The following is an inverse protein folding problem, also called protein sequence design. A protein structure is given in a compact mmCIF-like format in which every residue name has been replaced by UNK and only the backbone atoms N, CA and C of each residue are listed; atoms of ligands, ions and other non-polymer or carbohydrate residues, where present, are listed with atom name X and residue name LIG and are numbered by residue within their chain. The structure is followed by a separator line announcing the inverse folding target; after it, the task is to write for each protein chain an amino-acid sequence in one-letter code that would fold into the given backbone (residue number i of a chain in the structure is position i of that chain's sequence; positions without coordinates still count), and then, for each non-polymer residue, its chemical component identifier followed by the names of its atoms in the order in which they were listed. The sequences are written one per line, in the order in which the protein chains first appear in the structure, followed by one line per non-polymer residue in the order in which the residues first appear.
data_IF_280067989019
#
_entry.id   IF_280067989019
#
_cell.length_a   1.000
_cell.length_b   1.000
_cell.length_c   1.000
_cell.angle_alpha   90.00
_cell.angle_beta   90.00
_cell.angle_gamma   90.00
#
_symmetry.space_group_name_H-M   'P 1'
#
loop_
_entity.id
_entity.type
_entity.pdbx_description
1 polymer ?
#
# COMPACT_ATOMS: atom_id res chain seq x y z
N UNK A 1 31.90 -10.84 6.33
CA UNK A 1 31.94 -11.04 4.56
C UNK A 1 30.51 -10.29 4.37
N UNK A 2 30.66 -8.71 4.07
CA UNK A 2 29.56 -8.31 3.62
C UNK A 2 28.61 -9.01 2.88
N UNK A 3 27.14 -9.07 2.95
CA UNK A 3 26.09 -9.73 2.29
C UNK A 3 25.46 -8.35 1.06
N UNK A 4 26.14 -8.63 -0.13
CA UNK A 4 25.50 -7.15 -0.85
C UNK A 4 24.09 -7.26 -0.64
N UNK A 5 23.35 -6.60 0.25
CA UNK A 5 21.75 -5.87 0.04
C UNK A 5 21.17 -6.10 -2.09
N UNK A 6 19.99 -6.85 -2.01
CA UNK A 6 19.57 -7.18 -3.00
C UNK A 6 19.92 -5.89 -4.01
N UNK A 7 20.15 -5.98 -5.57
CA UNK A 7 20.40 -4.95 -6.28
C UNK A 7 19.23 -4.05 -7.07
N UNK A 8 18.95 -2.78 -6.91
CA UNK A 8 18.03 -2.06 -7.36
C UNK A 8 17.01 -3.03 -8.64
N UNK A 9 15.73 -3.52 -9.16
CA UNK A 9 15.83 -3.39 -10.71
C UNK A 9 15.40 -2.21 -11.01
N UNK A 10 15.23 -0.62 -10.80
CA UNK A 10 15.08 0.30 -11.87
C UNK A 10 16.68 0.88 -12.05
N UNK A 11 16.37 1.29 -13.58
CA UNK A 11 16.66 1.45 -14.63
C UNK A 11 16.36 2.69 -15.50
N UNK A 12 17.16 3.18 -16.11
CA UNK A 12 17.15 4.35 -16.78
C UNK A 12 15.91 5.45 -15.89
N UNK A 13 15.47 6.11 -17.02
CA UNK A 13 14.48 7.35 -16.57
C UNK A 13 14.14 6.97 -15.17
N UNK A 14 13.57 5.88 -14.52
CA UNK A 14 12.77 5.35 -13.38
C UNK A 14 14.34 5.74 -12.46
N UNK A 15 15.27 5.17 -12.37
CA UNK A 15 16.48 5.14 -11.21
C UNK A 15 16.66 6.78 -11.72
N UNK A 16 16.87 7.93 -12.33
CA UNK A 16 16.45 9.13 -12.21
C UNK A 16 15.53 9.74 -11.47
N UNK A 17 14.18 9.17 -11.72
CA UNK A 17 13.12 10.13 -10.71
C UNK A 17 13.38 9.77 -9.23
N UNK A 18 13.53 8.56 -9.11
CA UNK A 18 13.86 8.05 -8.25
C UNK A 18 14.84 8.87 -6.90
N UNK A 19 15.92 8.99 -7.69
CA UNK A 19 16.98 9.74 -7.41
C UNK A 19 16.97 11.09 -7.45
N UNK A 20 15.86 11.75 -8.15
CA UNK A 20 15.52 12.90 -7.82
C UNK A 20 14.86 13.41 -7.03
N UNK A 21 13.66 12.43 -6.74
CA UNK A 21 12.13 13.08 -6.29
C UNK A 21 12.14 12.35 -4.43
N UNK A 22 12.93 10.95 -4.75
CA UNK A 22 12.75 10.44 -3.55
C UNK A 22 14.05 10.05 -2.97
N UNK A 23 14.82 11.26 -3.23
CA UNK A 23 16.24 11.06 -2.50
C UNK A 23 17.05 9.74 -2.47
N UNK A 24 16.87 8.60 -3.30
CA UNK A 24 17.32 7.08 -3.34
C UNK A 24 18.90 7.41 -3.54
N UNK A 25 19.81 6.59 -3.17
CA UNK A 25 20.72 6.74 -3.13
C UNK A 25 21.25 5.69 -4.86
N UNK A 26 22.30 6.47 -5.66
CA UNK A 26 22.47 6.07 -6.52
C UNK A 26 23.44 4.79 -6.68
N UNK A 27 23.72 4.27 -5.65
CA UNK A 27 24.73 3.51 -5.53
C UNK A 27 24.28 2.65 -4.51
N UNK A 28 24.45 0.51 -4.83
CA UNK A 28 23.76 0.10 -4.29
C UNK A 28 24.33 -0.08 -2.96
N UNK A 29 25.35 0.17 -2.55
CA UNK A 29 26.02 0.12 -1.23
C UNK A 29 25.24 1.05 -0.39
N UNK A 30 25.37 2.14 -1.13
CA UNK A 30 24.86 2.81 0.41
C UNK A 30 23.41 3.14 0.59
N UNK A 31 22.33 2.25 -0.23
CA UNK A 31 21.07 1.52 -0.50
C UNK A 31 20.91 0.60 0.57
N UNK A 32 21.50 -0.11 0.57
CA UNK A 32 22.08 -1.43 1.50
C UNK A 32 22.09 -1.08 2.81
N UNK A 33 23.31 0.10 3.51
CA UNK A 33 23.59 0.42 4.50
C UNK A 33 22.20 0.82 5.26
N UNK A 34 21.37 1.59 4.24
CA UNK A 34 19.99 2.45 4.90
C UNK A 34 18.90 1.36 5.14
N UNK A 35 19.39 0.45 4.26
CA UNK A 35 18.07 -0.68 4.80
C UNK A 35 18.47 -1.48 5.97
N UNK A 36 19.75 -2.01 5.91
CA UNK A 36 20.11 -2.47 6.98
C UNK A 36 20.13 -1.22 8.62
N UNK A 37 20.37 -0.06 8.50
CA UNK A 37 20.29 0.81 9.94
C UNK A 37 18.47 0.81 9.97
N UNK A 38 17.87 0.77 8.59
CA UNK A 38 16.19 0.41 9.06
C UNK A 38 15.78 -0.35 9.61
N UNK A 39 16.15 -2.09 9.44
CA UNK A 39 16.33 -2.96 9.96
C UNK A 39 16.67 -3.36 11.57
N UNK A 40 17.66 -2.76 11.34
CA UNK A 40 18.57 -2.48 13.55
C UNK A 40 17.63 -1.98 13.93
N UNK A 41 17.11 -0.65 13.68
CA UNK A 41 16.33 0.20 14.69
C UNK A 41 15.09 -0.72 14.79
N UNK A 42 14.46 -1.05 13.94
CA UNK A 42 13.22 -1.92 13.83
C UNK A 42 13.34 -3.40 14.80
N UNK A 43 14.37 -4.04 15.03
CA UNK A 43 14.93 -5.08 15.76
C UNK A 43 14.67 -4.68 17.12
N UNK A 44 15.79 -3.68 17.78
CA UNK A 44 15.99 -3.21 18.67
C UNK A 44 14.35 -2.44 19.52
N UNK A 45 13.75 -2.13 18.15
CA UNK A 45 12.33 -1.24 19.00
C UNK A 45 12.05 -1.75 20.04
N UNK A 46 11.27 -0.87 20.83
CA UNK A 46 10.13 -0.82 22.22
C UNK A 46 9.25 -0.10 21.97
N UNK A 47 8.20 -0.50 22.28
CA UNK A 47 6.85 -0.01 22.07
C UNK A 47 6.92 1.01 23.16
N UNK A 48 6.17 2.58 22.84
CA UNK A 48 6.50 3.87 23.45
C UNK A 48 4.72 3.92 23.98
N UNK A 49 3.83 3.21 23.22
CA UNK A 49 2.40 3.69 23.92
C UNK A 49 1.34 1.82 23.80
N UNK A 50 0.74 2.66 24.52
CA UNK A 50 -0.21 0.98 25.22
C UNK A 50 -0.52 0.66 23.63
N UNK A 51 -1.00 1.09 22.89
CA UNK A 51 -1.50 0.84 21.23
C UNK A 51 -0.30 0.27 20.60
N UNK A 52 1.40 0.06 20.91
CA UNK A 52 2.26 -0.59 20.24
C UNK A 52 2.56 -1.82 20.73
N UNK A 53 1.91 -2.07 22.02
CA UNK A 53 2.52 -3.18 23.01
C UNK A 53 1.29 -4.87 22.38
N UNK A 54 2.94 -5.14 21.93
CA UNK A 54 2.53 -6.84 21.19
C UNK A 54 2.37 -6.41 19.66
N UNK A 55 2.99 -5.74 18.74
CA UNK A 55 3.10 -5.75 17.58
C UNK A 55 3.95 -6.82 17.43
N UNK A 56 3.76 -7.58 16.60
CA UNK A 56 4.90 -8.36 15.56
C UNK A 56 5.16 -7.88 14.50
N UNK A 57 6.69 -7.81 14.31
CA UNK A 57 7.25 -7.20 12.74
C UNK A 57 7.19 -8.18 11.92
N UNK A 58 7.00 -8.33 10.83
CA UNK A 58 6.98 -9.00 9.88
C UNK A 58 7.81 -8.46 8.79
N UNK A 59 8.83 -9.57 7.71
CA UNK A 59 9.17 -9.24 6.81
C UNK A 59 10.18 -7.93 7.15
N UNK A 60 11.45 -8.56 8.21
CA UNK A 60 12.00 -7.65 8.62
C UNK A 60 13.43 -7.80 8.08
N UNK A 61 13.98 -9.14 7.21
CA UNK A 61 14.53 -9.74 6.43
C UNK A 61 14.67 -9.32 4.70
N UNK A 62 13.17 -8.85 4.80
CA UNK A 62 12.96 -8.66 3.10
C UNK A 62 13.35 -7.10 2.85
N UNK A 63 14.31 -7.25 2.34
CA UNK A 63 15.00 -6.17 1.60
C UNK A 63 14.25 -5.16 0.89
N UNK A 64 13.42 -5.55 0.43
CA UNK A 64 12.52 -4.84 -0.66
C UNK A 64 11.29 -4.68 -0.08
N UNK A 65 10.84 -5.26 0.99
CA UNK A 65 9.62 -4.94 1.54
C UNK A 65 10.12 -3.36 2.65
N UNK A 66 11.03 -3.48 3.16
CA UNK A 66 11.45 -2.36 4.07
C UNK A 66 12.22 -1.26 3.22
N UNK A 67 12.62 -1.30 1.92
CA UNK A 67 12.74 -0.09 0.71
C UNK A 67 11.62 0.71 0.39
N UNK A 68 10.38 -0.14 0.16
CA UNK A 68 9.16 0.32 -0.08
C UNK A 68 9.23 1.67 1.11
N UNK A 69 9.44 1.39 1.98
CA UNK A 69 8.96 2.38 3.07
C UNK A 69 10.00 3.47 3.27
N UNK A 70 11.51 3.65 2.96
CA UNK A 70 12.43 4.24 2.42
C UNK A 70 11.97 5.28 1.36
N UNK A 71 11.86 4.85 0.30
CA UNK A 71 11.31 5.49 -0.68
C UNK A 71 10.15 6.36 -0.06
N UNK A 72 9.09 5.83 0.35
CA UNK A 72 7.52 6.74 0.84
C UNK A 72 7.92 7.69 1.39
N UNK A 73 8.85 7.64 2.89
CA UNK A 73 9.88 8.38 3.08
C UNK A 73 10.79 9.23 2.71
N UNK A 74 11.50 9.53 1.64
CA UNK A 74 12.32 9.88 0.82
C UNK A 74 13.47 9.53 1.48
N UNK A 75 14.06 8.23 1.67
CA UNK A 75 15.07 8.10 2.49
C UNK A 75 15.59 8.57 4.14
N UNK A 76 14.24 9.43 4.67
CA UNK A 76 14.83 9.97 5.82
C UNK A 76 13.70 8.85 6.61
N UNK A 77 15.23 8.12 7.37
CA UNK A 77 14.98 6.85 8.25
C UNK A 77 14.45 6.80 9.46
N UNK A 78 13.88 7.94 10.30
CA UNK A 78 13.31 8.45 11.48
C UNK A 78 11.83 8.45 10.93
N UNK A 79 11.32 9.09 9.75
CA UNK A 79 9.72 8.77 9.44
C UNK A 79 9.75 7.27 8.28
N UNK A 80 10.81 6.78 7.80
CA UNK A 80 10.57 5.54 7.43
C UNK A 80 10.33 4.53 8.72
N UNK A 81 11.14 4.26 9.65
CA UNK A 81 10.87 3.73 10.89
C UNK A 81 8.95 3.59 11.57
N UNK A 82 9.19 5.64 11.61
CA UNK A 82 8.00 5.40 12.19
C UNK A 82 6.30 4.80 10.74
N UNK A 83 6.47 5.34 10.10
CA UNK A 83 5.41 4.51 9.15
C UNK A 83 6.00 3.01 9.12
N UNK A 84 6.60 2.40 9.07
CA UNK A 84 6.34 0.79 9.42
C UNK A 84 5.85 0.65 10.51
N UNK A 85 6.15 1.35 11.76
CA UNK A 85 5.47 1.13 13.11
C UNK A 85 4.13 0.93 12.77
N UNK A 86 3.63 1.95 12.19
CA UNK A 86 2.24 2.41 11.91
C UNK A 86 1.57 1.77 10.75
N UNK A 87 2.29 1.03 9.76
CA UNK A 87 1.76 -0.06 9.17
C UNK A 87 1.06 -1.13 9.95
N UNK A 88 2.13 -1.53 10.99
CA UNK A 88 1.65 -3.17 11.78
C UNK A 88 1.03 -2.64 12.76
N UNK A 89 0.77 -1.63 13.50
CA UNK A 89 0.20 -1.24 14.48
C UNK A 89 -1.50 -0.92 13.63
N UNK A 90 -1.97 -0.12 12.70
CA UNK A 90 -3.26 -0.20 11.76
C UNK A 90 -3.55 -1.76 11.53
N UNK A 91 -2.71 -2.31 11.22
CA UNK A 91 -3.40 -3.82 10.64
C UNK A 91 -3.58 -4.20 11.91
N UNK A 92 -2.53 -4.76 13.00
CA UNK A 92 -3.06 -4.97 14.11
C UNK A 92 -4.58 -4.25 15.15
N UNK A 93 -4.41 -3.09 15.04
CA UNK A 93 -5.88 -2.75 15.44
C UNK A 93 -6.86 -2.99 14.57
N UNK A 94 -7.13 -3.25 13.32
CA UNK A 94 -7.90 -3.84 12.57
C UNK A 94 -7.88 -5.40 12.25
N UNK A 95 -7.26 -6.11 13.09
CA UNK A 95 -7.04 -7.75 13.01
C UNK A 95 -8.08 -8.46 12.95
N UNK A 96 -9.10 -8.00 13.35
CA UNK A 96 -10.83 -8.31 13.95
C UNK A 96 -11.87 -8.41 12.43
N UNK A 97 -11.36 -7.12 12.31
CA UNK A 97 -12.25 -6.70 10.64
C UNK A 97 -11.45 -7.37 9.52
N UNK A 98 -9.99 -7.07 9.17
CA UNK A 98 -9.55 -7.58 8.22
C UNK A 98 -9.54 -9.68 8.07
N UNK A 99 -9.11 -9.73 9.42
CA UNK A 99 -8.67 -10.89 9.43
C UNK A 99 -7.58 -11.84 8.43
N UNK A 100 -7.83 -12.77 8.02
CA UNK A 100 -6.52 -13.45 7.00
C UNK A 100 -6.93 -12.43 5.54
N UNK A 101 -5.82 -11.87 5.69
CA UNK A 101 -5.71 -10.69 3.92
C UNK A 101 -4.76 -11.73 3.43
N UNK A 102 -5.23 -12.66 2.32
CA UNK A 102 -4.73 -13.61 1.21
C UNK A 102 -5.34 -13.32 0.16
N UNK A 103 -4.45 -13.56 -1.41
CA UNK A 103 -5.63 -13.43 -2.31
C UNK A 103 -6.45 -14.51 -2.74
N UNK A 104 -6.43 -15.62 -1.93
CA UNK A 104 -7.82 -16.40 -1.82
C UNK A 104 -8.75 -15.70 -1.34
N UNK A 105 -8.93 -15.01 -0.06
CA UNK A 105 -9.62 -14.48 0.72
C UNK A 105 -10.08 -12.82 -0.17
N UNK A 106 -9.68 -12.23 -1.41
CA UNK A 106 -9.48 -11.38 -2.44
C UNK A 106 -10.14 -11.78 -3.90
N UNK A 107 -10.67 -12.99 -4.14
CA UNK A 107 -10.22 -13.67 -5.33
C UNK A 107 -11.92 -13.07 -5.74
N UNK A 108 -12.67 -13.58 -4.99
CA UNK A 108 -14.21 -13.27 -5.15
C UNK A 108 -14.65 -11.69 -5.57
N UNK A 109 -14.06 -10.96 -4.80
CA UNK A 109 -13.92 -9.52 -5.36
C UNK A 109 -13.08 -8.71 -6.30
N UNK A 110 -12.19 -9.54 -6.52
CA UNK A 110 -11.02 -9.76 -8.19
C UNK A 110 -12.15 -10.13 -9.18
N UNK A 111 -12.75 -11.02 -9.27
CA UNK A 111 -13.18 -11.93 -10.35
C UNK A 111 -14.69 -10.83 -10.70
N UNK A 112 -15.43 -10.31 -9.33
CA UNK A 112 -16.62 -9.33 -10.20
C UNK A 112 -16.02 -8.35 -10.83
N UNK A 113 -14.74 -8.27 -10.77
CA UNK A 113 -14.68 -6.50 -11.59
C UNK A 113 -14.87 -5.53 -10.86
N UNK A 114 -15.12 -5.26 -9.29
CA UNK A 114 -15.47 -4.10 -8.81
C UNK A 114 -13.84 -3.62 -8.42
N UNK A 115 -12.75 -4.62 -8.35
CA UNK A 115 -11.55 -3.42 -8.38
C UNK A 115 -10.98 -4.78 -9.65
N UNK A 116 -9.81 -3.68 -10.37
CA UNK A 116 -9.30 -3.91 -11.55
C UNK A 116 -8.27 -3.17 -11.98
N UNK A 117 -7.21 -4.23 -11.69
CA UNK A 117 -5.79 -3.42 -12.43
C UNK A 117 -5.66 -3.34 -13.90
N UNK A 118 -4.88 -1.95 -14.60
CA UNK A 118 -5.69 -1.97 -16.09
C UNK A 118 -3.80 -2.53 -16.17
N UNK A 119 -3.71 -3.07 -17.38
CA UNK A 119 -2.73 -3.92 -18.24
C UNK A 119 -1.43 -2.81 -17.85
N UNK A 120 -1.93 -1.37 -18.69
CA UNK A 120 -1.07 -0.36 -18.73
C UNK A 120 -1.16 0.46 -18.18
N UNK A 121 0.12 1.12 -17.51
CA UNK A 121 0.99 2.49 -16.91
C UNK A 121 0.56 3.64 -17.75
N UNK A 122 -0.25 4.31 -17.22
CA UNK A 122 -0.11 6.08 -17.13
C UNK A 122 1.03 6.47 -18.28
N UNK A 123 1.27 7.46 -19.07
CA UNK A 123 2.44 8.04 -19.41
C UNK A 123 3.03 8.64 -18.37
N UNK A 124 2.52 8.17 -17.21
CA UNK A 124 3.69 9.01 -16.05
C UNK A 124 4.56 7.87 -15.34
N UNK A 125 3.69 6.64 -15.71
CA UNK A 125 4.60 5.55 -15.73
C UNK A 125 3.55 4.48 -14.13
N UNK A 126 2.52 5.49 -13.78
CA UNK A 126 1.97 4.94 -12.51
C UNK A 126 1.08 3.84 -12.73
N UNK A 127 0.88 2.56 -12.28
CA UNK A 127 -0.77 1.79 -12.25
C UNK A 127 -1.86 2.63 -12.03
N UNK A 128 -2.56 1.94 -12.92
CA UNK A 128 -3.86 2.04 -12.22
C UNK A 128 -5.24 1.15 -12.04
N UNK A 129 -5.45 1.56 -10.72
CA UNK A 129 -6.37 0.66 -9.97
C UNK A 129 -7.88 1.36 -10.35
N UNK A 130 -8.62 0.59 -10.86
CA UNK A 130 -9.92 1.17 -11.24
C UNK A 130 -11.15 0.46 -10.79
N UNK A 131 -11.96 1.27 -9.52
CA UNK A 131 -13.00 0.47 -8.68
C UNK A 131 -14.12 1.48 -9.52
N UNK A 132 -15.09 0.02 -9.24
CA UNK A 132 -16.46 -0.03 -9.97
C UNK A 132 -17.54 -0.13 -8.90
N UNK A 133 -18.02 0.62 -8.11
CA UNK A 133 -18.75 0.36 -7.17
C UNK A 133 -20.24 -0.13 -7.59
N UNK A 134 -20.84 0.28 -9.00
CA UNK A 134 -22.00 -0.73 -9.61
C UNK A 134 -22.24 -1.93 -9.93
N UNK A 135 -20.92 -2.40 -9.64
CA UNK A 135 -20.49 -4.16 -9.75
C UNK A 135 -20.62 -4.85 -8.16
N UNK A 136 -20.63 -3.99 -7.34
CA UNK A 136 -20.98 -4.27 -5.89
C UNK A 136 -22.39 -5.03 -5.92
N UNK A 137 -22.43 -6.47 -5.49
CA UNK A 137 -23.24 -7.05 -5.16
C UNK A 137 -23.86 -6.65 -3.52
N UNK A 138 -24.44 -6.05 -2.83
CA UNK A 138 -24.10 -6.32 -1.95
C UNK A 138 -24.73 -7.41 -0.76
N UNK A 139 -25.52 -8.16 -1.34
CA UNK A 139 -26.63 -9.23 -0.74
C UNK A 139 -25.19 -10.30 -0.61
N UNK A 140 -24.35 -10.53 -1.44
CA UNK A 140 -23.04 -11.44 -1.82
C UNK A 140 -21.76 -10.85 -1.51
N UNK A 141 -21.77 -9.53 -1.02
CA UNK A 141 -19.93 -9.37 -1.12
C UNK A 141 -19.86 -8.29 -0.38
N UNK A 142 -19.81 -8.40 1.10
CA UNK A 142 -19.42 -7.96 2.59
C UNK A 142 -18.67 -6.58 2.00
N UNK A 143 -18.15 -5.48 2.80
CA UNK A 143 -17.64 -4.19 2.30
C UNK A 143 -16.22 -4.43 2.73
N UNK A 144 -16.47 -5.17 4.12
CA UNK A 144 -14.90 -5.72 4.45
C UNK A 144 -14.09 -6.57 3.46
N UNK A 145 -15.00 -7.38 2.60
CA UNK A 145 -14.16 -8.09 1.59
C UNK A 145 -13.73 -7.17 0.36
N UNK A 146 -14.46 -6.22 0.09
CA UNK A 146 -14.16 -5.20 -0.98
C UNK A 146 -12.67 -4.28 0.08
N UNK A 147 -12.47 -4.27 1.35
CA UNK A 147 -11.61 -3.45 1.74
C UNK A 147 -10.60 -4.52 1.93
N UNK A 148 -10.18 -5.94 2.16
CA UNK A 148 -9.32 -6.81 1.74
C UNK A 148 -8.72 -6.61 0.65
N UNK A 149 -9.35 -7.11 -0.92
CA UNK A 149 -9.17 -7.42 -1.55
C UNK A 149 -7.90 -6.13 -2.47
N UNK A 150 -8.69 -4.91 -1.65
CA UNK A 150 -8.03 -3.47 -2.42
C UNK A 150 -6.75 -3.53 -1.53
N UNK A 151 -6.44 -3.90 -0.08
CA UNK A 151 -5.52 -4.24 0.85
C UNK A 151 -4.26 -5.22 -0.07
N UNK A 152 -4.81 -6.47 -0.57
CA UNK A 152 -3.91 -7.11 -1.49
C UNK A 152 -3.43 -6.85 -2.60
N UNK A 153 -4.72 -6.29 -3.52
CA UNK A 153 -3.65 -5.38 -5.03
C UNK A 153 -2.80 -4.75 -4.64
N UNK A 154 -3.23 -3.58 -3.49
CA UNK A 154 -1.92 -3.19 -3.11
C UNK A 154 -1.09 -3.34 -2.99
N UNK A 155 -0.91 -4.22 -1.81
CA UNK A 155 0.53 -4.82 -1.22
C UNK A 155 0.95 -5.95 -2.40
N UNK A 156 0.01 -6.19 -3.73
CA UNK A 156 0.69 -6.35 -4.94
C UNK A 156 1.37 -5.98 -5.52
N UNK A 157 0.87 -4.68 -6.21
CA UNK A 157 1.39 -3.85 -6.77
C UNK A 157 2.72 -2.71 -5.92
N UNK A 158 2.63 -2.93 -4.41
CA UNK A 158 3.96 -2.67 -4.62
C UNK A 158 5.12 -3.45 -4.52
N UNK A 159 5.09 -4.58 -5.14
CA UNK A 159 5.94 -5.69 -4.65
C UNK A 159 6.44 -5.17 -6.15
N UNK A 160 6.10 -4.09 -6.92
CA UNK A 160 6.98 -3.44 -7.79
C UNK A 160 7.73 -2.47 -8.22
N UNK A 161 8.97 -2.22 -8.32
CA UNK A 161 9.94 -1.06 -7.99
C UNK A 161 9.49 -0.07 -8.37
N UNK A 162 8.98 -0.40 -9.83
CA UNK A 162 8.66 1.04 -10.84
C UNK A 162 7.46 1.86 -10.02
N UNK A 163 6.29 0.84 -9.36
CA UNK A 163 5.11 1.31 -8.61
C UNK A 163 5.67 2.22 -7.58
N UNK A 164 6.75 1.57 -6.83
CA UNK A 164 6.90 2.44 -5.67
C UNK A 164 7.42 3.86 -5.87
N UNK A 165 7.91 3.97 -7.34
CA UNK A 165 8.31 5.17 -7.86
C UNK A 165 7.51 6.49 -8.32
N UNK A 166 6.42 5.56 -9.02
CA UNK A 166 5.74 6.16 -10.09
C UNK A 166 4.12 6.72 -9.15
N UNK A 167 3.90 5.63 -7.98
CA UNK A 167 2.72 5.47 -7.15
C UNK A 167 1.48 4.75 -8.19
N UNK A 168 0.94 4.97 -7.65
CA UNK A 168 -1.10 4.24 -8.14
C UNK A 168 -1.62 4.84 -8.16
N UNK A 169 -1.98 5.45 -9.62
CA UNK A 169 -3.75 6.37 -9.49
C UNK A 169 -4.77 5.13 -9.48
N UNK A 170 -5.27 5.81 -8.53
CA UNK A 170 -7.30 5.11 -8.41
C UNK A 170 -8.46 5.27 -9.09
N UNK A 171 -8.59 5.41 -10.25
CA UNK A 171 -10.06 5.72 -10.50
C UNK A 171 -11.53 5.24 -10.01
N UNK A 172 -11.82 6.31 -9.93
CA UNK A 172 -13.53 5.32 -9.64
C UNK A 172 -14.48 5.91 -10.73
N UNK A 173 -15.37 4.43 -11.20
CA UNK A 173 -16.44 4.50 -11.92
C UNK A 173 -17.59 4.84 -11.41
N UNK A 174 -18.73 5.28 -11.33
CA UNK A 174 -19.83 5.37 -10.52
C UNK A 174 -21.01 5.60 -11.82
N UNK A 175 -20.37 5.35 -12.91
CA UNK A 175 -21.53 4.76 -14.18
C UNK A 175 -22.30 3.90 -13.72
N UNK A 176 -23.69 4.30 -13.77
CA UNK A 176 -24.85 3.66 -13.60
C UNK A 176 -24.94 2.69 -12.27
N UNK A 177 -24.47 3.35 -11.09
CA UNK A 177 -24.78 3.14 -9.47
C UNK A 177 -25.78 3.31 -8.98
N UNK A 178 -26.79 2.70 -8.53
CA UNK A 178 -28.25 2.61 -8.13
C UNK A 178 -28.14 3.53 -7.21
N UNK A 179 -29.33 4.48 -6.55
CA UNK A 179 -29.57 5.15 -5.66
C UNK A 179 -29.24 4.95 -4.32
N UNK A 180 -29.75 3.24 -4.32
CA UNK A 180 -29.78 2.40 -2.67
C UNK A 180 -28.51 2.49 -2.42
N UNK A 181 -27.60 2.02 -3.64
CA UNK A 181 -26.22 2.19 -3.28
C UNK A 181 -25.45 3.14 -2.89
N UNK A 182 -25.85 4.19 -3.83
CA UNK A 182 -25.67 5.24 -3.00
C UNK A 182 -25.41 5.98 -1.48
N UNK A 183 -26.97 5.48 -1.32
CA UNK A 183 -27.47 5.68 0.13
C UNK A 183 -26.79 4.91 1.05
N UNK A 184 -26.54 3.58 1.05
CA UNK A 184 -25.66 2.73 1.49
C UNK A 184 -24.55 3.20 2.08
N UNK A 185 -23.70 3.27 0.43
CA UNK A 185 -22.19 3.74 0.50
C UNK A 185 -22.07 5.24 1.66
N UNK A 186 -23.65 5.82 1.54
CA UNK A 186 -23.08 7.31 2.52
C UNK A 186 -23.45 6.87 4.06
N UNK A 187 -24.15 5.74 4.28
CA UNK A 187 -24.41 5.46 5.31
C UNK A 187 -23.23 4.74 6.43
N UNK A 188 -22.34 3.66 5.49
CA UNK A 188 -21.53 3.39 5.83
C UNK A 188 -20.09 3.46 5.75
N UNK A 189 -19.87 4.67 4.83
CA UNK A 189 -18.52 5.20 4.80
C UNK A 189 -17.95 5.97 5.92
N UNK A 190 -18.21 6.89 6.75
CA UNK A 190 -17.95 7.49 7.75
C UNK A 190 -16.62 6.81 8.44
N UNK A 191 -17.25 5.24 8.95
CA UNK A 191 -16.43 4.45 9.49
C UNK A 191 -15.09 3.49 8.72
N UNK A 192 -15.93 3.36 7.73
CA UNK A 192 -15.03 2.56 6.71
C UNK A 192 -14.04 3.51 5.57
N UNK A 193 -14.20 4.49 5.21
CA UNK A 193 -12.81 5.62 4.88
C UNK A 193 -11.79 5.90 6.40
N UNK A 194 -12.39 6.10 7.28
CA UNK A 194 -11.24 6.12 8.70
C UNK A 194 -10.34 5.27 8.20
N UNK A 195 -10.87 4.02 8.52
CA UNK A 195 -10.21 2.53 8.71
C UNK A 195 -9.50 2.62 7.29
N UNK A 196 -9.97 2.89 6.36
CA UNK A 196 -9.25 2.75 4.66
C UNK A 196 -8.24 3.61 4.33
N UNK A 197 -8.73 5.08 4.67
CA UNK A 197 -7.47 6.19 5.14
C UNK A 197 -6.13 5.48 5.88
N UNK A 198 -6.62 5.00 7.12
CA UNK A 198 -5.33 4.78 8.19
C UNK A 198 -4.74 3.94 7.28
N UNK A 199 -4.98 2.59 6.64
CA UNK A 199 -4.60 1.79 5.90
C UNK A 199 -3.48 2.22 4.71
N UNK A 200 -4.53 3.19 4.16
CA UNK A 200 -3.87 3.48 2.82
C UNK A 200 -2.56 4.94 3.08
N UNK A 201 -2.96 5.45 4.29
CA UNK A 201 -1.43 6.18 4.59
C UNK A 201 -0.48 5.83 5.10
N UNK A 202 -0.55 4.52 5.83
CA UNK A 202 0.34 4.29 6.06
C UNK A 202 1.08 2.91 4.78
N UNK A 203 0.51 2.89 4.03
CA UNK A 203 0.81 2.29 2.93
C UNK A 203 1.47 2.45 1.74
N UNK A 204 1.48 4.04 1.78
CA UNK A 204 1.46 4.36 0.28
C UNK A 204 1.54 6.30 0.18
N UNK A 205 2.57 6.68 -0.96
CA UNK A 205 1.65 7.72 -1.92
C UNK A 205 0.73 7.53 -2.58
N UNK A 206 -0.23 7.12 -2.39
CA UNK A 206 -1.18 7.68 -3.50
C UNK A 206 -2.33 8.70 -3.89
N UNK A 207 -1.82 9.18 -5.48
CA UNK A 207 -2.84 9.94 -6.26
C UNK A 207 -4.17 9.54 -6.09
N UNK A 208 -5.03 10.52 -5.63
CA UNK A 208 -7.31 10.04 -5.47
C UNK A 208 -7.14 11.01 -6.82
N UNK A 209 -7.61 10.11 -7.53
CA UNK A 209 -8.14 11.13 -8.92
C UNK A 209 -9.69 10.81 -8.89
N UNK A 210 -9.99 11.74 -8.05
CA UNK A 210 -11.86 11.61 -8.39
C UNK A 210 -11.88 11.94 -9.57
N UNK A 211 -12.53 11.43 -10.49
CA UNK A 211 -13.25 11.95 -12.05
C UNK A 211 -14.99 12.08 -11.47
N UNK A 212 -15.32 13.09 -11.25
CA UNK A 212 -16.92 12.99 -11.35
C UNK A 212 -17.20 12.99 -13.29
N UNK A 213 -17.57 11.61 -13.34
CA UNK A 213 -18.33 11.75 -15.11
C UNK A 213 -19.85 11.88 -14.56
#
# INVERSE_FOLDING_TARGET
MAEGGAPTSLSGPTLEKAMRELNEPGDDETRSKLINELRRRLENWQPKEKNEEGINFERLDDDKFLLRFLRTKKFDLNRAEQLYINYHTVRRKHSELLGEISLQSAEGVIRSGIITVLPHRTTAGCRVLVARPNKWDMDTVRPEEILKALLVVLDKLLEEEETQVHGIVVFENFEGLPLVQILHLAKTEPIKKGVMLELIQVSHRMSLLMHDI
#
